data_IF_801937580320
#
_entry.id   IF_801937580320
#
_cell.length_a   1.000
_cell.length_b   1.000
_cell.length_c   1.000
_cell.angle_alpha   90.00
_cell.angle_beta   90.00
_cell.angle_gamma   90.00
#
_symmetry.space_group_name_H-M   'P 1'
#
loop_
_entity.id
_entity.type
_entity.pdbx_description
1 polymer ?
#
# COMPACT_ATOMS: atom_id res chain seq x y z
N UNK A 1 13.45 17.23 -22.48
CA UNK A 1 12.68 18.22 -23.33
C UNK A 1 11.52 19.15 -22.50
N UNK A 2 11.03 18.64 -21.73
CA UNK A 2 10.82 19.56 -20.70
C UNK A 2 11.48 20.79 -19.89
N UNK A 3 12.33 20.90 -19.58
CA UNK A 3 12.95 21.50 -19.16
C UNK A 3 13.60 22.79 -20.33
N UNK A 4 13.09 22.30 -21.29
CA UNK A 4 13.34 23.59 -22.73
C UNK A 4 12.06 24.01 -23.23
N UNK A 5 11.05 24.07 -22.41
CA UNK A 5 9.70 24.48 -22.96
C UNK A 5 8.96 23.50 -23.61
N UNK A 6 9.32 22.82 -24.34
CA UNK A 6 8.80 21.98 -25.12
C UNK A 6 7.20 21.31 -24.22
N UNK A 7 6.15 21.42 -24.81
CA UNK A 7 4.37 21.11 -24.39
C UNK A 7 4.91 19.49 -24.76
N UNK A 8 4.67 18.47 -23.76
CA UNK A 8 4.84 17.19 -24.37
C UNK A 8 3.33 16.82 -24.00
N UNK A 9 2.57 15.79 -25.29
CA UNK A 9 1.43 15.36 -25.13
C UNK A 9 1.74 13.85 -25.02
N UNK A 10 0.70 12.97 -24.16
CA UNK A 10 0.81 11.79 -24.14
C UNK A 10 -0.24 10.92 -24.99
N UNK A 11 -0.21 10.18 -25.67
CA UNK A 11 -1.61 9.52 -26.06
C UNK A 11 -1.78 7.74 -25.61
N UNK A 12 -2.54 7.28 -25.12
CA UNK A 12 -2.41 6.17 -24.53
C UNK A 12 -2.59 5.05 -26.37
N UNK A 13 -1.31 3.96 -26.06
CA UNK A 13 -1.28 2.75 -27.11
C UNK A 13 -2.26 2.32 -28.02
N UNK A 14 -3.52 2.22 -26.73
CA UNK A 14 -5.10 1.93 -27.33
C UNK A 14 -5.10 2.68 -28.75
N UNK A 15 -5.54 4.07 -28.12
CA UNK A 15 -5.89 5.06 -29.56
C UNK A 15 -4.73 5.37 -30.30
N UNK A 16 -3.98 5.41 -30.65
CA UNK A 16 -3.00 4.87 -31.59
C UNK A 16 -3.15 3.56 -32.21
N UNK A 17 -3.20 2.29 -31.90
CA UNK A 17 -3.58 1.46 -32.56
C UNK A 17 -5.11 1.48 -33.25
N UNK A 18 -5.98 2.14 -32.40
CA UNK A 18 -7.85 1.80 -32.95
C UNK A 18 -7.26 3.19 -34.11
N UNK A 19 -6.52 4.22 -34.38
CA UNK A 19 -6.48 5.46 -35.06
C UNK A 19 -5.74 4.84 -36.14
N UNK A 20 -4.77 4.15 -35.75
CA UNK A 20 -4.18 3.38 -37.32
C UNK A 20 -4.68 2.33 -38.02
N UNK A 21 -5.47 1.97 -37.41
CA UNK A 21 -6.59 0.37 -38.17
C UNK A 21 -7.83 0.99 -38.44
N UNK A 22 -8.04 2.28 -38.17
CA UNK A 22 -9.61 2.63 -38.54
C UNK A 22 -9.44 3.51 -39.86
N UNK A 23 -8.65 4.54 -39.27
CA UNK A 23 -7.98 5.59 -40.22
C UNK A 23 -7.00 5.60 -41.31
N UNK A 24 -6.32 4.42 -41.09
CA UNK A 24 -4.96 4.06 -42.12
C UNK A 24 -4.58 3.05 -43.04
N UNK A 25 -5.99 1.91 -41.98
CA UNK A 25 -6.31 0.36 -42.52
C UNK A 25 -5.15 0.16 -42.08
N UNK A 26 -3.76 -0.10 -41.88
CA UNK A 26 -2.58 -0.07 -41.79
C UNK A 26 -2.49 -1.53 -40.40
N UNK A 27 -2.15 -2.91 -41.17
CA UNK A 27 -2.07 -3.31 -39.55
C UNK A 27 -0.86 -3.72 -39.42
N UNK A 28 0.20 -3.03 -40.30
CA UNK A 28 1.32 -3.22 -39.98
C UNK A 28 2.29 -2.09 -38.70
N UNK A 29 2.83 -2.65 -37.81
CA UNK A 29 3.59 -1.22 -36.80
C UNK A 29 4.13 -1.46 -36.68
N UNK A 30 5.37 -0.02 -37.44
CA UNK A 30 6.78 0.16 -37.25
C UNK A 30 6.94 1.41 -36.48
N UNK A 31 7.51 2.01 -36.50
CA UNK A 31 7.83 3.24 -35.62
C UNK A 31 8.22 4.25 -36.27
N UNK A 32 8.31 4.29 -37.82
CA UNK A 32 8.12 5.24 -38.28
C UNK A 32 6.48 5.35 -38.73
N UNK A 33 5.76 4.71 -38.95
CA UNK A 33 4.45 4.65 -39.15
C UNK A 33 3.80 5.42 -37.88
N UNK A 34 3.91 4.74 -36.28
CA UNK A 34 3.46 5.54 -35.07
C UNK A 34 3.92 6.75 -34.88
N UNK A 35 5.10 6.93 -34.87
CA UNK A 35 5.67 8.47 -34.89
C UNK A 35 5.09 9.61 -36.02
N UNK A 36 4.58 9.39 -37.41
CA UNK A 36 4.01 9.81 -38.26
C UNK A 36 2.31 10.10 -37.61
N UNK A 37 1.57 9.01 -37.06
CA UNK A 37 0.50 8.87 -36.25
C UNK A 37 0.49 9.63 -35.36
N UNK A 38 1.12 9.77 -34.21
CA UNK A 38 1.24 10.57 -33.07
C UNK A 38 1.22 11.95 -33.52
N UNK A 39 2.39 12.62 -34.51
CA UNK A 39 2.45 13.77 -35.08
C UNK A 39 0.87 14.58 -35.61
N UNK A 40 0.56 13.32 -36.50
CA UNK A 40 -1.14 13.71 -36.94
C UNK A 40 -2.29 14.26 -35.95
N UNK A 41 -2.05 13.07 -35.15
CA UNK A 41 -2.88 13.08 -33.96
C UNK A 41 -2.58 14.12 -33.41
N UNK A 42 -1.58 14.82 -32.76
CA UNK A 42 -0.82 15.79 -31.94
C UNK A 42 -1.35 17.35 -32.87
N UNK A 43 -1.21 17.42 -34.21
CA UNK A 43 -1.71 17.83 -34.90
C UNK A 43 -3.32 18.46 -34.84
N UNK A 44 -4.54 17.27 -35.17
CA UNK A 44 -5.44 17.41 -35.17
C UNK A 44 -6.22 17.83 -33.62
N UNK A 45 -5.61 17.31 -32.89
CA UNK A 45 -6.10 17.82 -31.25
C UNK A 45 -5.59 19.29 -31.31
N UNK A 46 -4.77 19.58 -31.38
CA UNK A 46 -4.38 21.23 -31.14
C UNK A 46 -4.68 22.07 -32.39
N UNK A 47 -5.17 21.92 -33.86
CA UNK A 47 -5.38 22.40 -34.42
C UNK A 47 -6.85 22.71 -34.78
N UNK A 48 -8.23 21.70 -34.74
CA UNK A 48 -8.75 21.15 -34.69
C UNK A 48 -9.99 20.67 -34.08
N UNK A 49 -9.25 20.60 -32.92
CA UNK A 49 -9.99 20.12 -31.36
C UNK A 49 -10.52 18.65 -31.66
N UNK A 50 -10.26 18.13 -32.56
CA UNK A 50 -10.30 16.47 -32.23
C UNK A 50 -10.24 16.01 -30.65
N UNK A 51 -11.19 15.10 -30.51
CA UNK A 51 -11.22 14.38 -28.94
C UNK A 51 -10.49 12.97 -29.49
N UNK A 52 -9.14 13.24 -29.44
CA UNK A 52 -8.31 11.91 -28.75
C UNK A 52 -8.22 12.18 -27.12
N UNK A 53 -7.46 10.73 -26.68
CA UNK A 53 -7.83 10.42 -25.32
C UNK A 53 -6.30 11.12 -25.30
N UNK A 54 -5.69 12.08 -25.65
CA UNK A 54 -4.29 13.12 -25.66
C UNK A 54 -4.43 13.28 -24.71
N UNK A 55 -3.42 13.60 -23.14
CA UNK A 55 -3.06 14.50 -22.09
C UNK A 55 -1.37 15.29 -22.17
N UNK A 56 -1.94 16.60 -21.33
CA UNK A 56 -0.80 16.94 -21.67
C UNK A 56 0.34 16.29 -20.38
N UNK A 57 1.65 16.29 -20.72
CA UNK A 57 2.47 15.55 -19.67
C UNK A 57 2.53 16.68 -18.68
N UNK A 58 2.86 16.46 -17.52
CA UNK A 58 2.97 17.68 -16.34
C UNK A 58 4.40 16.72 -16.25
N UNK A 59 5.34 17.72 -15.75
CA UNK A 59 6.33 17.44 -14.88
C UNK A 59 6.29 17.38 -13.67
N UNK A 60 6.40 15.77 -13.56
CA UNK A 60 6.26 15.61 -11.50
C UNK A 60 7.32 16.32 -10.96
N UNK A 61 7.41 17.00 -10.00
CA UNK A 61 7.47 17.33 -9.29
C UNK A 61 8.85 16.72 -8.84
N UNK A 62 10.44 17.23 -8.51
CA UNK A 62 11.09 16.28 -8.09
C UNK A 62 11.13 15.27 -7.06
N UNK A 63 10.69 15.71 -5.78
CA UNK A 63 10.02 14.97 -4.68
C UNK A 63 9.37 13.84 -4.66
N UNK A 64 8.10 14.36 -6.17
CA UNK A 64 7.23 12.88 -5.75
C UNK A 64 7.69 12.36 -7.08
N UNK A 65 8.71 12.74 -7.64
CA UNK A 65 9.73 11.70 -8.70
C UNK A 65 10.12 10.63 -7.76
N UNK A 66 11.21 11.32 -6.96
CA UNK A 66 11.50 10.67 -6.01
C UNK A 66 10.93 9.32 -5.26
N UNK A 67 9.94 10.26 -4.29
CA UNK A 67 9.15 8.87 -3.83
C UNK A 67 8.68 8.10 -5.22
N UNK A 68 8.35 8.02 -6.06
CA UNK A 68 7.53 7.10 -6.69
C UNK A 68 8.61 6.12 -6.99
N UNK A 69 9.94 6.33 -7.06
CA UNK A 69 10.84 5.31 -7.13
C UNK A 69 10.92 4.20 -5.61
N UNK A 70 10.91 4.84 -4.81
CA UNK A 70 10.90 4.52 -3.33
C UNK A 70 9.93 3.81 -2.41
N UNK A 71 8.94 4.36 -3.04
CA UNK A 71 7.87 3.65 -2.93
C UNK A 71 7.74 1.99 -3.38
N UNK A 72 8.04 2.60 -4.68
CA UNK A 72 7.87 0.69 -5.35
C UNK A 72 8.87 0.12 -4.95
N UNK A 73 10.42 0.34 -4.54
CA UNK A 73 11.09 -0.01 -3.95
C UNK A 73 10.92 -0.40 -2.95
N UNK A 74 10.35 -0.04 -1.49
CA UNK A 74 9.78 -0.21 -0.34
C UNK A 74 8.59 -1.57 -0.87
N UNK A 75 7.59 -1.96 -2.20
CA UNK A 75 6.85 -2.53 -2.12
C UNK A 75 7.69 -3.88 -2.86
N UNK A 76 8.81 -3.65 -3.30
CA UNK A 76 9.70 -5.03 -3.70
C UNK A 76 9.92 -5.13 -2.46
N UNK A 77 10.54 -4.64 -1.41
CA UNK A 77 11.54 -5.25 -0.02
C UNK A 77 10.48 -5.27 0.73
N UNK A 78 9.44 -5.43 0.72
CA UNK A 78 8.01 -5.91 1.71
C UNK A 78 7.93 -6.81 1.63
N UNK A 79 8.05 -7.15 -0.24
CA UNK A 79 7.58 -8.96 -0.85
C UNK A 79 8.63 -9.65 -0.62
N UNK A 80 9.73 -9.32 -0.72
CA UNK A 80 11.02 -9.92 -0.37
C UNK A 80 11.52 -10.82 1.01
N UNK A 81 10.89 -9.89 1.91
CA UNK A 81 11.24 -9.85 3.33
C UNK A 81 9.94 -11.03 3.62
N UNK A 82 8.82 -10.19 3.27
CA UNK A 82 7.44 -11.91 3.36
C UNK A 82 7.94 -13.04 2.99
N UNK A 83 8.82 -13.25 1.84
CA UNK A 83 9.05 -14.24 1.50
C UNK A 83 9.80 -15.28 1.73
N UNK A 84 11.35 -14.25 2.60
CA UNK A 84 11.81 -14.80 3.64
C UNK A 84 11.09 -15.18 4.80
N UNK A 85 10.84 -14.24 5.12
CA UNK A 85 9.84 -14.90 6.60
C UNK A 85 8.82 -16.56 6.14
N UNK A 86 8.34 -16.33 5.18
CA UNK A 86 7.48 -17.67 5.08
C UNK A 86 8.24 -18.76 4.76
N UNK A 87 9.88 -18.81 4.16
CA UNK A 87 10.99 -19.43 4.06
C UNK A 87 11.13 -20.12 5.18
N UNK A 88 11.11 -18.75 6.07
CA UNK A 88 12.11 -19.42 7.53
C UNK A 88 10.47 -20.08 8.41
N UNK A 89 9.32 -19.89 8.40
CA UNK A 89 8.71 -21.05 8.81
C UNK A 89 8.08 -22.13 8.60
N UNK A 90 8.61 -22.15 7.03
CA UNK A 90 8.75 -23.37 6.28
C UNK A 90 9.34 -24.45 7.08
N UNK A 91 11.02 -23.89 7.44
CA UNK A 91 11.78 -24.56 7.49
C UNK A 91 11.21 -25.21 9.26
N UNK A 92 10.95 -24.10 10.26
CA UNK A 92 11.01 -24.23 11.41
C UNK A 92 9.72 -25.06 11.42
N UNK A 93 8.58 -25.19 11.16
CA UNK A 93 7.66 -25.42 11.22
C UNK A 93 7.56 -27.27 10.97
N UNK A 94 9.07 -27.67 9.99
CA UNK A 94 9.37 -29.16 9.34
C UNK A 94 10.48 -29.68 10.48
N UNK A 95 10.98 -28.77 11.28
CA UNK A 95 12.26 -29.11 12.15
C UNK A 95 11.95 -28.71 13.65
N UNK A 96 11.03 -27.92 14.09
CA UNK A 96 11.24 -27.86 15.73
C UNK A 96 9.58 -26.79 15.18
N UNK A 97 8.39 -27.61 15.36
CA UNK A 97 6.79 -27.20 15.17
C UNK A 97 6.50 -26.71 16.48
N UNK A 98 7.03 -26.74 17.69
CA UNK A 98 6.80 -26.11 18.48
C UNK A 98 7.29 -24.99 19.08
N UNK A 99 8.52 -24.71 17.63
CA UNK A 99 8.73 -23.25 17.92
C UNK A 99 7.83 -22.18 17.16
N UNK A 100 6.72 -22.72 16.61
CA UNK A 100 5.91 -21.87 15.75
C UNK A 100 4.77 -21.23 17.32
N UNK A 101 4.89 -22.38 17.76
CA UNK A 101 3.45 -22.39 19.25
C UNK A 101 4.06 -21.17 19.71
N UNK A 102 5.39 -21.51 20.47
CA UNK A 102 5.89 -21.01 21.06
C UNK A 102 6.11 -19.36 20.64
N UNK A 103 6.44 -19.04 19.86
CA UNK A 103 6.27 -17.26 19.04
C UNK A 103 4.86 -17.18 18.97
N UNK A 104 3.46 -17.95 18.91
CA UNK A 104 2.44 -17.25 18.51
C UNK A 104 2.37 -17.55 16.90
N UNK A 105 3.26 -17.82 16.49
CA UNK A 105 3.23 -17.54 14.37
C UNK A 105 4.13 -16.75 14.35
N UNK A 106 4.90 -16.48 15.22
CA UNK A 106 5.86 -14.96 15.04
C UNK A 106 7.48 -15.67 14.66
N UNK A 107 7.42 -17.09 14.21
CA UNK A 107 8.90 -17.52 13.67
C UNK A 107 9.41 -17.07 13.27
N UNK A 108 9.72 -15.33 12.62
CA UNK A 108 10.24 -14.56 12.03
C UNK A 108 10.68 -13.26 12.38
N UNK A 109 10.62 -13.39 13.78
CA UNK A 109 10.52 -12.11 14.63
C UNK A 109 11.98 -11.98 15.19
N UNK A 110 12.82 -10.88 15.33
CA UNK A 110 13.90 -10.47 16.03
C UNK A 110 14.56 -11.56 16.92
N UNK A 111 13.27 -11.87 18.28
CA UNK A 111 13.96 -12.85 19.13
C UNK A 111 14.01 -14.28 18.56
N UNK A 112 13.03 -14.45 17.65
CA UNK A 112 12.81 -15.75 16.98
C UNK A 112 14.38 -16.23 16.12
N UNK A 113 14.57 -14.66 15.33
CA UNK A 113 15.63 -15.08 14.76
C UNK A 113 17.09 -15.14 15.15
N UNK A 114 17.01 -14.63 16.34
CA UNK A 114 18.62 -14.53 17.06
C UNK A 114 18.67 -16.25 17.81
N UNK A 115 17.42 -16.48 18.06
CA UNK A 115 17.63 -18.21 18.89
C UNK A 115 18.14 -18.96 17.91
N UNK A 116 17.37 -18.96 16.68
CA UNK A 116 17.97 -19.79 15.47
C UNK A 116 19.41 -19.58 14.74
N UNK A 117 19.87 -18.54 14.56
CA UNK A 117 20.37 -18.06 14.55
C UNK A 117 21.85 -18.36 15.48
N UNK A 118 21.61 -18.49 16.82
CA UNK A 118 22.57 -18.78 17.86
C UNK A 118 22.82 -20.61 18.32
N UNK A 119 21.37 -20.85 18.03
CA UNK A 119 21.00 -22.24 18.39
C UNK A 119 20.22 -23.42 16.67
N UNK A 120 20.79 -23.11 15.84
CA UNK A 120 20.53 -23.41 14.79
C UNK A 120 19.25 -24.90 14.96
N UNK A 121 19.68 -25.88 16.24
CA UNK A 121 18.60 -26.91 15.76
C UNK A 121 17.98 -27.12 17.56
N UNK A 122 16.52 -27.65 17.40
CA UNK A 122 16.78 -28.05 18.82
C UNK A 122 17.30 -28.60 19.34
N UNK A 123 18.12 -29.72 19.18
CA UNK A 123 19.15 -30.28 20.01
C UNK A 123 20.36 -29.25 20.46
N UNK A 124 20.77 -28.93 19.89
CA UNK A 124 21.46 -27.55 19.83
C UNK A 124 20.97 -26.16 21.19
N UNK A 125 19.93 -26.38 21.26
CA UNK A 125 19.24 -25.15 22.17
C UNK A 125 18.47 -26.09 23.20
N UNK A 126 18.45 -26.80 23.51
CA UNK A 126 18.13 -28.47 24.50
C UNK A 126 19.44 -28.27 24.81
N UNK A 127 20.14 -28.70 24.50
CA UNK A 127 22.20 -28.62 25.16
C UNK A 127 22.76 -27.37 25.75
N UNK A 128 21.79 -26.08 25.74
CA UNK A 128 22.69 -24.88 25.53
C UNK A 128 22.76 -24.60 27.46
N UNK A 129 23.21 -23.96 27.75
CA UNK A 129 23.13 -23.29 29.07
C UNK A 129 21.74 -21.95 29.18
N UNK A 130 20.77 -22.70 29.83
CA UNK A 130 19.56 -21.76 30.20
C UNK A 130 19.95 -20.77 30.04
N UNK A 131 21.03 -19.95 31.02
CA UNK A 131 21.47 -18.88 31.26
C UNK A 131 21.92 -17.96 29.62
N UNK A 132 22.24 -18.88 28.51
CA UNK A 132 22.92 -18.36 27.73
C UNK A 132 21.47 -18.24 26.62
N UNK A 133 20.49 -19.15 26.30
CA UNK A 133 18.97 -18.97 25.95
C UNK A 133 18.47 -17.87 26.73
N UNK A 134 18.31 -17.74 27.89
CA UNK A 134 17.90 -16.37 28.45
C UNK A 134 18.06 -14.65 28.15
N UNK A 135 19.77 -15.01 27.82
CA UNK A 135 20.36 -13.92 27.66
C UNK A 135 20.24 -13.42 26.14
N UNK A 136 20.28 -14.37 25.19
CA UNK A 136 19.56 -14.02 23.54
C UNK A 136 17.99 -13.67 24.00
N UNK A 137 17.16 -14.02 24.37
CA UNK A 137 16.12 -13.80 24.56
C UNK A 137 16.02 -12.42 25.55
N UNK A 138 16.93 -11.83 26.23
CA UNK A 138 16.93 -10.70 26.66
C UNK A 138 17.43 -9.45 26.11
N UNK A 139 18.53 -9.71 25.25
CA UNK A 139 19.23 -8.88 24.35
C UNK A 139 18.23 -8.68 23.42
N UNK A 140 17.09 -9.22 22.92
CA UNK A 140 16.05 -9.02 22.12
C UNK A 140 14.91 -8.69 22.70
N UNK A 141 14.83 -8.01 24.31
CA UNK A 141 13.60 -7.71 24.78
C UNK A 141 12.73 -8.29 24.85
N UNK A 142 12.54 -9.37 25.19
CA UNK A 142 11.82 -11.00 25.35
C UNK A 142 11.25 -10.36 26.94
N UNK A 143 10.11 -9.94 27.06
CA UNK A 143 9.61 -10.07 28.13
C UNK A 143 9.86 -11.75 29.35
N UNK A 144 10.02 -11.56 30.31
CA UNK A 144 10.70 -12.80 31.04
C UNK A 144 11.49 -14.29 30.70
N UNK A 145 12.61 -13.35 30.47
CA UNK A 145 13.63 -14.42 29.31
C UNK A 145 13.80 -15.24 29.89
N UNK A 146 14.25 -15.63 31.15
CA UNK A 146 14.55 -16.51 32.24
C UNK A 146 13.48 -17.91 32.15
N UNK A 147 11.82 -17.43 32.33
CA UNK A 147 10.94 -18.65 32.31
C UNK A 147 10.88 -18.77 31.08
N UNK A 148 11.04 -17.99 30.30
CA UNK A 148 10.69 -18.27 28.47
C UNK A 148 11.99 -19.09 27.99
N UNK A 149 13.01 -19.24 28.20
CA UNK A 149 14.41 -19.66 28.10
C UNK A 149 13.81 -21.38 28.55
N UNK A 150 13.70 -21.66 30.05
CA UNK A 150 13.35 -23.03 30.22
C UNK A 150 12.21 -23.64 29.50
N UNK A 151 11.26 -22.81 29.31
CA UNK A 151 10.18 -23.16 28.20
C UNK A 151 10.53 -23.78 27.37
N UNK A 152 11.03 -23.08 26.62
CA UNK A 152 11.95 -23.31 25.40
C UNK A 152 12.72 -24.77 24.87
N UNK A 153 13.63 -24.30 26.30
CA UNK A 153 14.49 -25.90 26.52
C UNK A 153 13.83 -27.25 26.62
N UNK A 154 12.73 -27.18 27.05
CA UNK A 154 11.47 -28.09 27.39
C UNK A 154 10.95 -28.85 26.46
N UNK A 155 10.35 -28.22 25.33
CA UNK A 155 9.84 -27.77 23.83
C UNK A 155 11.06 -29.03 23.24
N UNK A 156 12.08 -28.06 23.14
CA UNK A 156 13.25 -28.60 22.36
C UNK A 156 13.21 -29.46 22.39
N UNK A 157 13.55 -29.97 23.69
CA UNK A 157 13.97 -31.51 23.83
C UNK A 157 13.03 -32.63 24.01
N UNK A 158 11.67 -32.13 23.72
CA UNK A 158 10.30 -32.90 23.76
C UNK A 158 10.15 -32.65 22.02
N UNK A 159 10.65 -32.29 20.69
CA UNK A 159 10.61 -31.65 19.75
C UNK A 159 9.96 -32.99 18.64
N UNK A 160 8.99 -33.20 18.54
CA UNK A 160 8.76 -33.90 16.94
C UNK A 160 8.83 -33.19 15.90
N UNK A 161 9.84 -32.77 15.66
CA UNK A 161 9.94 -31.92 14.32
C UNK A 161 11.31 -33.33 13.86
N UNK A 162 11.33 -32.83 12.39
CA UNK A 162 12.45 -33.83 11.25
C UNK A 162 13.49 -33.39 11.89
N UNK A 163 14.52 -34.44 11.23
CA UNK A 163 15.92 -34.30 11.69
C UNK A 163 16.96 -33.30 10.87
N UNK A 164 17.17 -31.86 11.80
CA UNK A 164 17.85 -30.78 11.02
C UNK A 164 19.29 -30.89 10.32
N UNK A 165 19.20 -31.46 8.95
CA UNK A 165 20.50 -31.72 8.43
C UNK A 165 21.62 -30.30 8.29
N UNK A 166 22.49 -30.74 7.83
CA UNK A 166 23.22 -29.64 7.42
C UNK A 166 23.36 -28.36 6.58
N UNK A 167 22.35 -29.24 5.58
CA UNK A 167 21.92 -27.92 4.52
C UNK A 167 20.75 -27.28 5.00
N UNK A 168 19.79 -27.60 5.79
CA UNK A 168 19.00 -26.82 6.24
C UNK A 168 19.15 -26.17 7.44
N UNK A 169 20.38 -26.31 8.52
CA UNK A 169 20.86 -25.50 8.97
C UNK A 169 21.48 -23.85 8.39
N UNK A 170 22.58 -24.62 7.14
CA UNK A 170 23.37 -24.02 6.21
C UNK A 170 22.07 -22.49 5.55
N UNK A 171 20.90 -22.93 5.06
CA UNK A 171 19.81 -22.53 4.67
C UNK A 171 18.97 -21.98 5.58
N UNK A 172 18.87 -21.86 6.53
CA UNK A 172 18.40 -21.17 7.82
C UNK A 172 18.90 -20.26 8.24
N UNK A 173 20.46 -20.09 8.52
CA UNK A 173 21.07 -18.92 8.62
C UNK A 173 21.25 -18.43 7.48
N UNK A 174 21.11 -18.75 6.58
CA UNK A 174 21.37 -17.76 5.41
C UNK A 174 20.43 -17.25 5.08
N UNK A 175 19.01 -17.29 5.46
CA UNK A 175 17.58 -16.60 5.47
C UNK A 175 17.65 -15.64 6.22
N UNK A 176 18.02 -16.07 7.48
CA UNK A 176 17.89 -15.26 8.68
C UNK A 176 19.00 -13.87 8.01
N UNK A 177 20.44 -14.44 7.87
CA UNK A 177 20.80 -12.85 7.11
C UNK A 177 20.18 -12.34 6.15
N UNK A 178 19.55 -13.08 5.18
CA UNK A 178 18.62 -12.05 3.81
C UNK A 178 17.95 -11.34 4.95
N UNK A 179 16.78 -11.84 5.73
CA UNK A 179 15.89 -11.47 6.48
C UNK A 179 16.53 -9.79 7.12
N UNK A 180 17.54 -9.87 7.88
CA UNK A 180 18.17 -8.23 8.72
C UNK A 180 18.67 -7.71 8.06
N UNK A 181 19.09 -8.29 6.34
CA UNK A 181 19.69 -7.09 5.58
C UNK A 181 18.46 -6.42 5.29
N UNK A 182 17.00 -7.28 4.57
CA UNK A 182 16.27 -6.23 3.79
C UNK A 182 15.84 -5.62 4.96
N UNK A 183 15.39 -6.01 5.89
CA UNK A 183 15.05 -5.24 6.88
C UNK A 183 16.13 -4.23 7.35
N UNK A 184 17.04 -4.06 7.41
CA UNK A 184 18.43 -2.90 7.64
C UNK A 184 17.84 -1.61 6.62
N UNK A 185 17.57 -2.36 5.06
CA UNK A 185 17.52 -1.89 4.08
C UNK A 185 16.45 -1.12 3.71
N UNK A 186 15.38 -1.60 4.34
CA UNK A 186 13.90 -1.19 4.08
C UNK A 186 14.01 0.23 5.40
N UNK A 187 14.40 -0.20 6.68
CA UNK A 187 14.23 0.87 7.64
C UNK A 187 15.19 2.25 6.80
N UNK A 188 16.17 2.15 6.43
CA UNK A 188 17.01 2.98 5.79
C UNK A 188 16.39 3.70 4.74
N UNK A 189 15.52 3.22 3.80
CA UNK A 189 14.50 3.74 2.74
C UNK A 189 13.73 4.26 3.56
N UNK A 190 12.55 3.93 4.37
CA UNK A 190 11.83 4.39 4.85
C UNK A 190 12.24 5.91 5.71
N UNK A 191 13.35 5.74 6.04
CA UNK A 191 13.69 7.21 6.76
C UNK A 191 13.92 8.13 5.86
N UNK A 192 14.26 7.97 4.48
CA UNK A 192 14.28 8.84 3.22
C UNK A 192 13.07 9.74 2.98
N UNK A 193 12.31 8.35 2.83
CA UNK A 193 10.52 8.74 2.59
C UNK A 193 10.05 9.47 3.61
N UNK A 194 10.60 9.14 5.35
CA UNK A 194 9.59 10.46 5.76
C UNK A 194 10.55 11.67 5.65
N UNK A 195 11.45 11.74 5.55
CA UNK A 195 12.21 13.37 4.78
C UNK A 195 11.93 14.04 3.88
N UNK A 196 11.02 13.20 3.01
CA UNK A 196 11.04 13.90 1.29
C UNK A 196 9.54 14.27 2.00
N UNK A 197 8.60 13.24 2.39
CA UNK A 197 7.67 13.36 3.09
C UNK A 197 7.23 14.65 3.90
N UNK A 198 7.71 14.96 4.86
CA UNK A 198 7.86 15.60 5.70
C UNK A 198 8.05 16.89 5.05
N UNK A 199 8.69 17.40 4.24
CA UNK A 199 9.07 18.50 3.17
C UNK A 199 7.77 19.42 2.46
N UNK A 200 7.13 18.13 2.18
CA UNK A 200 6.66 18.14 0.49
C UNK A 200 5.17 18.74 1.00
N UNK A 201 4.71 19.47 -0.02
CA UNK A 201 3.10 20.82 0.10
C UNK A 201 2.15 20.00 0.02
N UNK A 202 1.59 18.62 -0.16
CA UNK A 202 0.97 18.21 0.39
C UNK A 202 0.68 17.23 1.51
N UNK A 203 1.68 17.28 2.51
CA UNK A 203 1.67 16.40 3.36
C UNK A 203 0.52 17.13 4.42
N UNK A 204 0.67 18.48 4.76
CA UNK A 204 -0.62 18.58 6.07
C UNK A 204 -2.05 18.47 5.91
N UNK A 205 -1.88 18.49 4.66
CA UNK A 205 -3.12 18.54 3.76
C UNK A 205 -3.67 16.97 3.90
N UNK A 206 -3.08 16.11 3.42
CA UNK A 206 -3.46 14.64 3.43
C UNK A 206 -3.51 13.67 4.88
N UNK A 207 -2.69 14.40 5.89
CA UNK A 207 -2.63 14.17 7.31
C UNK A 207 -3.07 14.53 7.92
N UNK A 208 -4.33 15.69 7.48
CA UNK A 208 -5.22 16.21 8.56
C UNK A 208 -6.59 15.54 7.77
N UNK A 209 -6.31 14.55 7.29
CA UNK A 209 -7.44 13.26 7.57
C UNK A 209 -7.20 12.48 8.50
N UNK A 210 -8.90 12.11 8.88
CA UNK A 210 -8.78 11.28 10.61
C UNK A 210 -7.67 10.16 10.68
N UNK A 211 -7.35 9.89 9.41
CA UNK A 211 -6.31 8.46 9.81
C UNK A 211 -4.98 9.14 8.72
N UNK A 212 -3.69 9.06 8.96
CA UNK A 212 -2.25 8.82 8.83
C UNK A 212 -1.75 7.87 8.52
N UNK A 213 -0.40 7.80 7.42
CA UNK A 213 0.31 6.93 7.32
C UNK A 213 1.34 7.05 6.27
N UNK A 214 2.49 7.03 6.87
CA UNK A 214 3.98 7.71 6.58
C UNK A 214 3.82 6.91 4.58
N UNK A 215 3.57 6.10 4.47
CA UNK A 215 3.27 4.88 3.41
C UNK A 215 1.94 5.82 2.56
N UNK A 216 1.27 5.75 3.00
CA UNK A 216 -0.27 6.31 2.28
C UNK A 216 0.03 7.40 1.69
N UNK A 217 0.88 8.58 2.43
CA UNK A 217 0.95 9.68 2.24
C UNK A 217 2.03 9.79 1.16
N UNK A 218 3.08 8.44 0.75
CA UNK A 218 4.57 8.78 0.49
C UNK A 218 3.59 8.59 -1.28
N UNK A 219 2.95 7.24 -0.94
CA UNK A 219 1.84 6.69 -2.24
C UNK A 219 1.24 7.46 -2.98
N UNK A 220 0.56 8.35 -2.18
CA UNK A 220 -0.73 9.54 -2.82
C UNK A 220 0.53 10.52 -3.51
N UNK A 221 1.21 11.08 -2.54
CA UNK A 221 2.40 12.00 -3.48
C UNK A 221 2.52 11.48 -4.53
N UNK A 222 3.43 10.71 -4.52
CA UNK A 222 3.92 9.60 -5.31
C UNK A 222 3.12 9.64 -7.04
N UNK A 223 1.86 8.99 -6.55
CA UNK A 223 0.66 9.00 -7.74
C UNK A 223 0.26 10.35 -8.42
N UNK A 224 -0.07 11.41 -7.29
CA UNK A 224 -0.53 11.97 -7.78
C UNK A 224 0.40 13.37 -8.68
N UNK A 225 1.90 13.82 -7.65
CA UNK A 225 2.21 14.72 -8.56
C UNK A 225 1.61 16.14 -8.23
N UNK A 226 1.36 16.19 -9.93
CA UNK A 226 0.56 17.66 -9.35
C UNK A 226 -0.88 17.80 -9.59
N UNK A 227 -1.67 18.04 -8.50
CA UNK A 227 -3.53 18.12 -8.41
C UNK A 227 -3.90 18.72 -9.60
N UNK A 228 -2.70 19.99 -10.48
CA UNK A 228 -3.35 20.82 -11.46
C UNK A 228 -3.88 19.87 -12.65
N UNK A 229 -2.97 19.03 -12.72
CA UNK A 229 -2.91 17.78 -14.00
C UNK A 229 -4.70 17.40 -14.55
N UNK A 230 -5.07 17.21 -13.04
CA UNK A 230 -6.88 16.78 -13.54
C UNK A 230 -7.68 17.99 -13.39
N UNK A 231 -8.53 17.72 -14.27
CA UNK A 231 -9.49 18.83 -14.66
C UNK A 231 -10.41 18.85 -13.55
N UNK A 232 -11.14 17.80 -13.60
CA UNK A 232 -11.96 17.53 -12.21
C UNK A 232 -11.56 16.14 -11.68
N UNK A 233 -12.78 15.99 -10.31
CA UNK A 233 -12.24 15.05 -9.65
C UNK A 233 -13.14 13.83 -9.76
N UNK A 234 -13.47 13.37 -11.05
CA UNK A 234 -13.45 12.47 -12.15
C UNK A 234 -12.74 11.91 -12.55
N UNK A 235 -11.84 12.69 -12.94
CA UNK A 235 -10.61 12.57 -13.72
C UNK A 235 -9.69 11.96 -12.75
N UNK A 236 -9.16 12.70 -11.67
CA UNK A 236 -9.23 12.36 -10.22
C UNK A 236 -8.87 10.64 -9.90
N UNK A 237 -10.34 10.55 -9.99
CA UNK A 237 -11.11 9.42 -9.04
C UNK A 237 -10.77 8.04 -10.26
N UNK A 238 -10.63 8.67 -11.43
CA UNK A 238 -10.32 7.47 -12.69
C UNK A 238 -8.83 6.83 -12.23
N UNK A 239 -7.73 7.71 -12.46
CA UNK A 239 -6.74 7.94 -12.21
C UNK A 239 -6.49 6.99 -11.03
N UNK A 240 -7.11 7.07 -10.20
CA UNK A 240 -6.82 6.39 -8.65
C UNK A 240 -7.79 4.96 -8.69
N UNK A 241 -8.21 5.05 -9.45
CA UNK A 241 -8.90 3.50 -9.97
C UNK A 241 -9.95 3.20 -9.10
N UNK A 242 -11.08 4.49 -8.89
CA UNK A 242 -11.99 4.24 -7.86
C UNK A 242 -13.21 4.66 -8.66
N UNK A 243 -13.56 4.75 -9.99
CA UNK A 243 -14.12 4.70 -11.06
C UNK A 243 -14.87 2.98 -11.33
N UNK A 244 -16.92 3.23 -11.19
CA UNK A 244 -17.51 1.98 -11.85
C UNK A 244 -16.79 2.00 -13.28
N UNK A 245 -16.78 0.70 -13.69
CA UNK A 245 -16.97 0.35 -14.95
C UNK A 245 -18.40 -0.33 -15.54
N UNK A 246 -18.96 0.20 -16.08
CA UNK A 246 -20.69 0.27 -16.62
C UNK A 246 -20.32 -0.21 -17.95
N UNK A 247 -20.58 -1.81 -17.95
CA UNK A 247 -20.90 -2.32 -19.07
C UNK A 247 -22.49 -2.61 -19.98
N UNK A 248 -22.87 -1.74 -20.15
CA UNK A 248 -24.00 -1.43 -21.06
C UNK A 248 -23.78 -2.35 -21.97
N UNK A 249 -24.12 -3.70 -22.49
CA UNK A 249 -24.79 -4.94 -23.29
C UNK A 249 -26.31 -4.70 -23.36
N UNK A 250 -26.86 -3.81 -23.91
CA UNK A 250 -28.29 -4.60 -24.67
C UNK A 250 -29.08 -4.46 -22.85
N UNK A 251 -30.28 -5.59 -23.25
CA UNK A 251 -31.69 -5.88 -21.50
C UNK A 251 -30.80 -6.04 -21.13
N UNK A 252 -29.55 -6.63 -20.49
CA UNK A 252 -29.31 -7.44 -19.17
C UNK A 252 -28.81 -6.38 -18.18
N UNK A 253 -29.43 -7.13 -17.05
CA UNK A 253 -28.45 -6.21 -15.56
C UNK A 253 -27.38 -5.83 -15.59
N UNK A 254 -27.75 -4.29 -15.42
CA UNK A 254 -26.50 -3.78 -14.51
C UNK A 254 -25.17 -4.11 -13.85
N UNK A 255 -24.70 -4.70 -14.30
CA UNK A 255 -23.05 -5.25 -13.28
C UNK A 255 -22.05 -4.26 -13.73
N UNK A 256 -22.38 -3.68 -12.50
CA UNK A 256 -20.96 -2.52 -12.71
C UNK A 256 -19.98 -2.87 -11.90
N UNK A 257 -18.89 -3.05 -12.12
CA UNK A 257 -17.55 -3.58 -11.90
C UNK A 257 -16.36 -2.41 -11.49
N UNK A 258 -15.81 -2.55 -10.55
CA UNK A 258 -14.62 -1.65 -10.22
C UNK A 258 -13.93 -1.75 -11.60
N UNK A 259 -13.35 -0.39 -12.49
CA UNK A 259 -12.46 -0.21 -13.56
C UNK A 259 -11.37 -1.25 -12.88
N UNK A 260 -10.55 -1.63 -13.80
CA UNK A 260 -8.90 -2.09 -13.90
C UNK A 260 -7.93 -1.44 -13.68
N UNK A 261 -8.57 -0.60 -14.51
CA UNK A 261 -7.53 0.68 -14.72
C UNK A 261 -6.99 1.74 -13.48
N UNK A 262 -5.91 2.24 -13.70
CA UNK A 262 -5.49 3.20 -12.57
C UNK A 262 -4.26 2.64 -11.44
N UNK A 263 -3.80 3.49 -10.98
CA UNK A 263 -2.45 3.19 -10.56
C UNK A 263 -2.66 2.53 -9.06
N UNK A 264 -2.42 1.09 -9.29
CA UNK A 264 -2.62 0.01 -8.50
C UNK A 264 -2.45 0.25 -7.25
N UNK A 265 -1.05 0.93 -6.56
CA UNK A 265 -0.36 1.38 -5.42
C UNK A 265 -1.39 2.28 -4.72
N UNK A 266 -1.91 3.30 -5.20
CA UNK A 266 -2.77 4.65 -5.00
C UNK A 266 -4.34 3.71 -4.66
N UNK A 267 -4.65 2.96 -5.28
CA UNK A 267 -6.36 2.10 -5.50
C UNK A 267 -5.58 1.62 -3.61
N UNK A 268 -5.04 0.55 -3.87
CA UNK A 268 -4.49 -0.16 -2.69
C UNK A 268 -4.50 0.90 -1.53
N UNK A 269 -3.50 2.08 -1.49
CA UNK A 269 -3.75 2.68 -0.62
C UNK A 269 -4.85 3.48 -0.02
N UNK A 270 -5.94 3.98 -1.05
CA UNK A 270 -6.88 4.48 -0.61
C UNK A 270 -8.09 3.66 -0.11
N UNK A 271 -7.91 2.24 -0.54
CA UNK A 271 -8.85 0.79 0.19
C UNK A 271 -8.42 0.52 1.21
N UNK A 272 -7.20 0.53 1.33
CA UNK A 272 -6.59 0.52 2.99
C UNK A 272 -7.16 1.73 3.98
N UNK A 273 -7.01 2.76 3.46
CA UNK A 273 -7.90 3.69 4.27
C UNK A 273 -9.02 3.99 4.38
N UNK A 274 -9.59 3.53 3.47
CA UNK A 274 -11.16 3.13 3.76
C UNK A 274 -11.34 2.32 4.74
N UNK A 275 -10.60 0.79 4.43
CA UNK A 275 -10.67 -0.04 5.63
C UNK A 275 -10.90 0.46 7.23
N UNK A 276 -9.69 1.01 7.26
CA UNK A 276 -9.10 1.89 8.43
C UNK A 276 -9.96 2.83 9.09
N UNK A 277 -10.91 3.64 8.12
CA UNK A 277 -11.72 4.60 8.95
C UNK A 277 -13.33 3.64 9.52
N UNK A 278 -13.25 2.53 9.01
CA UNK A 278 -14.36 1.64 9.85
C UNK A 278 -13.85 0.78 11.20
N UNK A 279 -12.19 1.55 11.67
CA UNK A 279 -11.87 0.08 12.75
C UNK A 279 -12.60 1.22 13.47
N UNK A 280 -12.68 -0.08 15.06
CA UNK A 280 -13.33 0.60 16.06
C UNK A 280 -12.78 1.83 16.45
N UNK A 281 -10.88 1.89 16.51
CA UNK A 281 -10.34 2.68 16.81
C UNK A 281 -10.45 4.09 16.37
N UNK A 282 -11.15 4.25 15.12
CA UNK A 282 -11.17 5.50 14.65
C UNK A 282 -12.89 5.97 15.32
N UNK A 283 -12.64 7.16 15.57
CA UNK A 283 -13.90 7.73 16.52
C UNK A 283 -15.08 7.87 15.30
N UNK A 284 -16.27 8.39 15.69
CA UNK A 284 -17.19 8.53 14.56
C UNK A 284 -16.65 9.58 13.58
N UNK A 285 -16.45 9.36 11.79
CA UNK A 285 -16.55 10.36 10.86
C UNK A 285 -17.61 9.96 10.54
N UNK A 286 -17.95 11.31 9.23
CA UNK A 286 -18.49 11.49 8.17
C UNK A 286 -18.55 10.41 7.12
N UNK A 287 -17.29 9.67 7.05
CA UNK A 287 -17.40 8.24 6.23
C UNK A 287 -17.28 7.24 7.23
N UNK A 288 -17.51 7.30 8.31
CA UNK A 288 -18.03 5.83 8.89
C UNK A 288 -19.91 5.76 9.13
N UNK A 289 -20.20 6.94 9.31
CA UNK A 289 -21.75 7.30 8.80
C UNK A 289 -22.60 7.00 7.96
N UNK A 290 -21.71 7.66 6.81
CA UNK A 290 -22.10 7.35 5.45
C UNK A 290 -22.11 5.32 4.59
N UNK A 291 -21.14 5.17 5.31
CA UNK A 291 -20.75 3.43 5.41
C UNK A 291 -21.96 2.94 5.90
N UNK A 292 -22.44 3.08 7.02
CA UNK A 292 -23.46 2.72 8.06
C UNK A 292 -24.87 2.80 7.19
N UNK A 293 -25.06 3.80 6.90
CA UNK A 293 -25.90 4.29 6.22
C UNK A 293 -25.97 3.44 4.95
N UNK A 294 -25.34 3.44 4.33
CA UNK A 294 -25.13 2.22 3.02
C UNK A 294 -25.69 1.01 3.41
N UNK A 295 -24.94 0.23 4.46
CA UNK A 295 -25.46 -1.12 4.99
C UNK A 295 -26.91 -0.92 5.29
N UNK A 296 -27.79 0.04 5.97
CA UNK A 296 -28.68 0.54 6.12
C UNK A 296 -29.44 -0.12 4.85
N UNK A 297 -29.15 0.24 4.00
CA UNK A 297 -29.77 0.42 2.39
C UNK A 297 -29.57 -1.28 1.80
N UNK A 298 -28.88 -1.82 3.05
CA UNK A 298 -28.66 -3.63 1.76
C UNK A 298 -27.49 -3.33 0.95
N UNK A 299 -26.48 -2.26 0.49
CA UNK A 299 -25.48 -2.15 0.07
C UNK A 299 -24.31 -3.12 0.43
N UNK A 300 -23.77 -3.93 -0.45
CA UNK A 300 -22.93 -5.42 0.00
C UNK A 300 -21.59 -4.63 0.76
N UNK A 301 -21.13 -5.19 1.54
CA UNK A 301 -20.46 -4.22 2.70
C UNK A 301 -18.78 -3.88 1.74
N UNK A 302 -17.99 -4.89 0.90
CA UNK A 302 -17.05 -4.65 -0.29
C UNK A 302 -17.81 -3.76 -0.68
N UNK A 303 -18.66 -3.57 -1.16
CA UNK A 303 -19.43 -2.53 -2.33
C UNK A 303 -19.14 -1.29 -1.45
N UNK A 304 -19.82 -1.29 -0.74
CA UNK A 304 -19.74 0.10 0.39
C UNK A 304 -18.54 0.67 0.68
N UNK A 305 -17.38 -0.26 1.06
CA UNK A 305 -16.13 0.07 1.47
C UNK A 305 -15.48 0.58 -0.03
N UNK A 306 -15.73 0.30 -1.33
CA UNK A 306 -15.44 0.73 -2.84
C UNK A 306 -16.06 1.88 -3.15
N UNK A 307 -17.35 1.99 -2.48
CA UNK A 307 -17.90 3.64 -2.46
C UNK A 307 -17.06 4.15 -1.71
N UNK A 308 -16.88 4.40 -0.73
CA UNK A 308 -16.26 4.90 0.07
C UNK A 308 -14.59 5.38 0.04
N UNK A 309 -14.06 4.50 -0.61
CA UNK A 309 -12.64 5.24 -1.30
C UNK A 309 -13.06 5.83 -1.99
N UNK A 310 -13.93 5.45 -2.97
CA UNK A 310 -14.35 6.41 -4.34
C UNK A 310 -15.02 8.18 -3.83
N UNK A 311 -15.16 8.04 -2.47
CA UNK A 311 -15.70 9.05 -2.23
C UNK A 311 -14.59 9.90 -1.63
N UNK A 312 -13.70 8.78 -0.39
CA UNK A 312 -12.15 9.78 -0.31
C UNK A 312 -11.21 10.22 -1.03
N UNK A 313 -11.74 9.58 -2.30
CA UNK A 313 -10.66 10.19 -3.34
C UNK A 313 -11.53 11.20 -4.17
N UNK A 314 -12.47 11.77 -3.81
CA UNK A 314 -12.94 12.97 -4.11
C UNK A 314 -12.84 14.14 -3.26
N UNK A 315 -13.30 13.66 -1.90
CA UNK A 315 -12.25 14.71 -0.98
C UNK A 315 -11.41 15.19 -0.85
N UNK A 316 -10.31 14.34 -1.22
CA UNK A 316 -8.86 14.63 -0.89
C UNK A 316 -8.86 15.47 -2.18
N UNK A 317 -9.46 14.88 -3.95
CA UNK A 317 -9.19 16.14 -4.45
C UNK A 317 -9.29 17.32 -4.66
N UNK A 318 -10.81 18.01 -3.16
CA UNK A 318 -11.07 19.02 -3.08
C UNK A 318 -10.27 19.57 -2.23
N UNK A 319 -9.23 19.17 -1.30
CA UNK A 319 -8.36 19.36 -0.14
C UNK A 319 -7.22 19.65 -0.97
N UNK A 320 -6.82 18.99 -1.93
CA UNK A 320 -5.27 19.42 -2.86
C UNK A 320 -5.87 20.48 -3.31
N UNK A 321 -6.65 20.65 -4.18
CA UNK A 321 -6.81 21.60 -4.88
C UNK A 321 -7.03 22.82 -4.48
N UNK A 322 -7.67 22.88 -3.61
CA UNK A 322 -7.65 23.75 -2.68
C UNK A 322 -6.83 24.34 -1.59
N UNK A 323 -5.93 23.49 -1.27
CA UNK A 323 -4.94 23.27 -0.22
C UNK A 323 -5.09 23.43 0.94
N UNK A 324 -6.39 23.29 1.49
CA UNK A 324 -6.85 23.56 2.63
C UNK A 324 -6.87 21.98 3.49
N UNK A 325 -6.82 21.84 4.36
CA UNK A 325 -6.98 20.53 5.23
C UNK A 325 -8.78 19.79 5.40
N UNK A 326 -8.50 18.91 5.59
CA UNK A 326 -9.92 17.93 6.06
C UNK A 326 -10.31 18.66 7.07
N UNK A 327 -12.03 18.67 6.54
CA UNK A 327 -12.82 19.41 7.52
C UNK A 327 -13.82 18.09 8.03
N UNK A 328 -13.84 18.23 8.67
CA UNK A 328 -14.88 17.16 9.05
C UNK A 328 -16.22 17.72 9.40
N UNK A 329 -16.35 18.67 9.77
CA UNK A 329 -17.41 20.05 9.83
C UNK A 329 -18.44 20.46 8.51
N UNK A 330 -17.16 20.55 7.65
CA UNK A 330 -17.98 20.69 6.58
C UNK A 330 -18.34 19.60 5.52
N UNK A 331 -17.26 18.43 5.64
CA UNK A 331 -17.73 17.19 5.25
C UNK A 331 -19.68 16.90 5.77
N UNK A 332 -19.61 16.59 6.95
CA UNK A 332 -20.82 16.45 6.86
C UNK A 332 -21.64 17.52 6.96
N UNK A 333 -21.63 18.49 6.80
CA UNK A 333 -22.70 19.19 6.12
C UNK A 333 -23.02 18.84 4.84
N UNK A 334 -21.88 18.40 4.03
CA UNK A 334 -22.35 18.20 2.62
C UNK A 334 -22.87 17.13 2.59
N UNK A 335 -22.83 15.99 3.75
CA UNK A 335 -23.43 14.87 3.41
C UNK A 335 -24.50 14.71 4.37
N UNK A 336 -25.37 15.69 4.42
CA UNK A 336 -26.60 15.95 5.05
C UNK A 336 -26.80 15.35 6.96
N UNK A 337 -25.66 15.21 7.30
CA UNK A 337 -24.94 14.73 8.94
C UNK A 337 -25.08 15.71 9.98
N UNK A 338 -25.95 15.11 11.06
CA UNK A 338 -25.78 16.15 12.15
C UNK A 338 -24.37 16.42 12.39
N UNK A 339 -24.30 17.52 13.30
CA UNK A 339 -23.01 17.95 13.71
C UNK A 339 -22.37 17.00 14.74
N UNK A 340 -21.04 16.72 15.40
CA UNK A 340 -20.72 15.86 15.99
C UNK A 340 -21.24 16.50 17.56
N UNK A 341 -22.02 15.47 18.40
CA UNK A 341 -21.77 15.62 19.45
C UNK A 341 -20.77 15.99 20.52
N UNK A 342 -20.49 16.67 21.43
CA UNK A 342 -19.49 17.08 22.30
C UNK A 342 -18.83 15.08 22.56
N UNK A 343 -19.73 14.67 22.89
CA UNK A 343 -19.23 13.25 23.06
C UNK A 343 -18.87 12.03 22.31
N UNK A 344 -19.09 12.79 20.62
CA UNK A 344 -18.45 12.05 20.01
C UNK A 344 -17.48 12.91 19.06
N UNK A 345 -16.89 13.73 19.64
CA UNK A 345 -15.64 14.25 18.98
C UNK A 345 -14.88 13.22 18.90
N UNK A 346 -14.10 13.05 17.62
CA UNK A 346 -12.62 12.54 17.18
C UNK A 346 -11.75 13.02 18.19
N UNK A 347 -10.62 12.09 18.72
CA UNK A 347 -9.71 12.42 19.40
C UNK A 347 -8.84 14.05 18.55
N UNK A 348 -8.10 15.01 19.05
CA UNK A 348 -7.60 16.02 18.45
C UNK A 348 -6.88 15.62 17.74
N UNK A 349 -5.88 14.40 17.46
CA UNK A 349 -5.13 13.85 16.53
C UNK A 349 -5.53 12.89 15.75
N UNK A 350 -5.12 12.98 14.50
CA UNK A 350 -5.47 11.52 13.66
C UNK A 350 -4.65 9.96 13.96
N UNK A 351 -5.13 9.18 13.89
CA UNK A 351 -4.80 7.99 14.26
C UNK A 351 -3.72 8.01 13.32
N UNK A 352 -2.36 7.51 13.82
CA UNK A 352 -1.47 6.92 13.11
C UNK A 352 -1.14 5.42 12.61
N UNK A 353 -0.96 4.84 11.96
CA UNK A 353 -0.93 3.69 11.54
C UNK A 353 0.42 3.55 10.96
N UNK A 354 0.94 2.62 12.04
CA UNK A 354 2.83 2.22 11.85
C UNK A 354 2.22 0.85 10.74
N UNK A 355 3.02 0.71 10.02
CA UNK A 355 3.20 -0.38 8.96
C UNK A 355 3.02 -1.44 9.50
N UNK A 356 3.01 -2.33 10.66
CA UNK A 356 2.52 -3.44 11.00
C UNK A 356 1.49 -4.03 11.22
N UNK A 357 0.01 -2.89 11.78
CA UNK A 357 -1.09 -3.33 11.24
C UNK A 357 -1.33 -3.62 10.30
N UNK A 358 -0.68 -2.82 8.96
CA UNK A 358 -1.10 -3.15 7.46
C UNK A 358 -0.75 -4.71 7.39
N UNK A 359 0.08 -5.23 7.34
CA UNK A 359 0.69 -6.53 6.99
C UNK A 359 -0.10 -7.81 8.15
N UNK A 360 -1.28 -7.05 9.08
CA UNK A 360 -1.79 -7.93 10.21
C UNK A 360 -3.80 -8.01 9.06
N UNK A 361 -3.34 -7.40 8.12
CA UNK A 361 -5.21 -7.31 7.54
C UNK A 361 -5.06 -8.20 5.89
N UNK A 362 -3.82 -7.99 5.97
CA UNK A 362 -3.74 -8.98 4.41
C UNK A 362 -3.58 -10.37 4.62
N UNK A 363 -3.37 -10.95 6.12
CA UNK A 363 -3.97 -12.10 6.11
C UNK A 363 -5.15 -12.43 6.57
#
# INVERSE_FOLDING_TARGET
>A
MLGKGYRILQVDNRTVKEYREKVFGLETKTDDVDARLMARMGFLHEMVGEEFSIQPVYLVDGDAAALRVMVRDLEKLTREITRRRNQLQQIAAATFPEFKTFFRGSTASFAARALLARFPTPQALAEAEADQVADVLRTANAYKHAKRATELQELARSSAGALMLSHHQWRQGWIIRQLDGLEAARAELLDQVRQLVASHSYTPIIESLPIKSLIWTATLIAAIGDIRRFNDHRAFKRYLGWTPEVAKSGSSTDKSKLARSGVRTARGALGQMALILLAPSVHNTAFREDYQRMIERHVRPATAVGHLAGKLSTVLYGMLRTMTPYDEAKHRREMGLPPLSDANRPAEAPLEIEMDLVDQIER
#
